data_IF_232013178973
#
_entry.id   IF_232013178973
#
_cell.length_a   1.000
_cell.length_b   1.000
_cell.length_c   1.000
_cell.angle_alpha   90.00
_cell.angle_beta   90.00
_cell.angle_gamma   90.00
#
_symmetry.space_group_name_H-M   'P 1'
#
loop_
_entity.id
_entity.type
_entity.pdbx_description
1 polymer ?
#
# COMPACT_ATOMS: atom_id res chain seq x y z
N UNK A 1 9.08 13.63 -18.39
CA UNK A 1 7.93 14.93 -18.94
C UNK A 1 8.60 16.21 -18.11
N UNK A 2 9.65 16.68 -18.48
CA UNK A 2 10.54 17.88 -17.99
C UNK A 2 9.87 18.75 -16.85
N UNK A 3 8.51 18.95 -16.90
CA UNK A 3 7.49 19.82 -16.66
C UNK A 3 7.10 19.83 -15.07
N UNK A 4 6.87 18.40 -14.85
CA UNK A 4 6.36 17.75 -13.46
C UNK A 4 7.36 17.59 -12.74
N UNK A 5 8.45 17.41 -13.16
CA UNK A 5 10.02 17.19 -12.24
C UNK A 5 10.50 18.58 -11.63
N UNK A 6 10.07 19.60 -12.19
CA UNK A 6 10.27 20.77 -12.14
C UNK A 6 9.36 21.69 -11.00
N UNK A 7 7.80 21.40 -10.84
CA UNK A 7 6.96 21.91 -10.32
C UNK A 7 7.11 20.81 -8.68
N UNK A 8 7.16 19.48 -8.68
CA UNK A 8 8.04 19.07 -7.54
C UNK A 8 9.27 19.52 -7.17
N UNK A 9 10.01 19.47 -7.77
CA UNK A 9 11.11 20.16 -7.04
C UNK A 9 11.21 21.37 -6.45
N UNK A 10 10.21 22.49 -6.94
CA UNK A 10 10.14 23.88 -6.58
C UNK A 10 9.21 23.50 -5.17
N UNK A 11 8.15 22.74 -4.94
CA UNK A 11 7.67 23.10 -4.13
C UNK A 11 8.41 22.22 -2.66
N UNK A 12 8.86 20.87 -3.10
CA UNK A 12 10.13 20.22 -2.39
C UNK A 12 10.88 21.22 -1.63
N UNK A 13 11.62 21.62 -2.64
CA UNK A 13 13.00 22.58 -1.85
C UNK A 13 12.97 24.18 -1.97
N UNK A 14 10.84 24.51 -1.90
CA UNK A 14 11.15 25.89 -1.87
C UNK A 14 11.77 26.63 -2.32
N UNK A 15 11.54 26.44 -3.56
CA UNK A 15 12.67 27.60 -4.36
C UNK A 15 11.98 28.70 -4.93
N UNK A 16 10.39 28.57 -4.85
CA UNK A 16 9.38 29.90 -5.24
C UNK A 16 8.60 29.70 -4.22
N UNK A 17 7.81 31.36 -4.02
CA UNK A 17 6.45 30.98 -3.02
C UNK A 17 5.30 30.32 -4.00
N UNK A 18 5.36 30.34 -4.65
CA UNK A 18 3.92 30.19 -5.98
C UNK A 18 4.05 28.35 -6.43
N UNK A 19 4.85 27.64 -5.86
CA UNK A 19 5.17 25.98 -6.05
C UNK A 19 4.10 25.65 -5.91
N UNK A 20 3.32 25.62 -4.62
CA UNK A 20 2.16 24.95 -4.41
C UNK A 20 1.24 25.06 -5.63
N UNK A 21 0.64 26.37 -6.08
CA UNK A 21 -0.76 27.01 -6.70
C UNK A 21 0.15 26.21 -8.72
N UNK A 22 1.14 26.36 -8.95
CA UNK A 22 1.76 25.61 -9.93
C UNK A 22 1.67 24.10 -10.37
N UNK A 23 1.79 23.35 -8.77
CA UNK A 23 1.75 21.98 -9.26
C UNK A 23 -0.21 21.53 -9.08
N UNK A 24 -0.35 22.26 -8.49
CA UNK A 24 -2.11 22.50 -8.59
C UNK A 24 -2.55 22.75 -9.55
N UNK A 25 -2.39 23.56 -10.67
CA UNK A 25 -2.38 23.81 -12.10
C UNK A 25 -2.37 22.48 -12.56
N UNK A 26 -1.44 21.81 -12.72
CA UNK A 26 -0.77 20.76 -13.27
C UNK A 26 -1.61 19.47 -12.98
N UNK A 27 -1.83 19.69 -11.65
CA UNK A 27 -2.66 18.14 -11.22
C UNK A 27 -4.22 17.39 -11.58
N UNK A 28 -4.39 18.42 -12.16
CA UNK A 28 -5.98 18.58 -13.00
C UNK A 28 -5.66 17.70 -14.10
N UNK A 29 -4.64 17.81 -15.08
CA UNK A 29 -4.60 17.14 -16.19
C UNK A 29 -4.35 15.57 -16.03
N UNK A 30 -3.69 15.67 -14.41
CA UNK A 30 -3.41 14.15 -14.32
C UNK A 30 -4.74 13.44 -13.65
N UNK A 31 -5.65 14.29 -13.06
CA UNK A 31 -6.92 13.78 -12.62
C UNK A 31 -7.37 13.06 -13.52
N UNK A 32 -7.42 11.24 -12.96
CA UNK A 32 -8.17 10.27 -13.56
C UNK A 32 -6.82 9.66 -14.80
N UNK A 33 -5.45 10.02 -14.51
CA UNK A 33 -4.63 9.32 -15.23
C UNK A 33 -3.81 8.27 -14.00
N UNK A 34 -4.55 8.30 -13.03
CA UNK A 34 -3.81 7.31 -11.99
C UNK A 34 -4.19 5.84 -12.17
N UNK A 35 -3.53 5.48 -12.53
CA UNK A 35 -2.93 4.29 -12.96
C UNK A 35 -3.85 3.64 -13.33
N UNK A 36 -3.38 2.57 -14.24
CA UNK A 36 -3.67 0.77 -14.97
C UNK A 36 -5.01 0.72 -13.41
N UNK A 37 -5.99 0.34 -13.55
CA UNK A 37 -6.59 -0.69 -12.71
C UNK A 37 -5.98 -1.69 -12.85
N UNK A 38 -4.81 -2.14 -11.85
CA UNK A 38 -4.00 -2.92 -11.87
C UNK A 38 -4.96 -3.85 -11.30
N UNK A 39 -5.10 -4.98 -12.58
CA UNK A 39 -6.16 -5.85 -11.86
C UNK A 39 -5.58 -6.78 -10.76
N UNK A 40 -5.77 -6.70 -9.69
CA UNK A 40 -4.93 -7.53 -8.87
C UNK A 40 -4.76 -8.89 -9.04
N UNK A 41 -3.71 -8.96 -9.08
CA UNK A 41 -3.05 -10.81 -9.74
C UNK A 41 -3.94 -10.98 -7.78
N UNK A 42 -4.66 -11.83 -8.23
CA UNK A 42 -5.64 -12.36 -6.75
C UNK A 42 -4.65 -14.37 -6.43
N UNK A 43 -2.85 -14.38 -7.63
CA UNK A 43 -2.68 -15.79 -7.21
C UNK A 43 -2.09 -15.94 -5.62
N UNK A 44 -1.29 -14.92 -4.94
CA UNK A 44 -1.45 -14.96 -3.69
C UNK A 44 -2.42 -15.15 -2.45
N UNK A 45 -3.79 -15.29 -3.42
CA UNK A 45 -5.17 -16.50 -2.27
C UNK A 45 -4.96 -17.61 -2.50
N UNK A 46 -3.97 -18.46 -3.02
CA UNK A 46 -3.95 -19.62 -3.32
C UNK A 46 -2.80 -20.03 -2.35
N UNK A 47 -1.98 -19.06 -1.63
CA UNK A 47 -1.09 -19.37 -0.93
C UNK A 47 -1.50 -19.63 0.67
N UNK A 48 -0.31 -20.46 1.63
CA UNK A 48 -0.78 -20.65 3.08
C UNK A 48 -0.75 -19.11 3.51
N UNK A 49 -2.43 -19.71 4.59
CA UNK A 49 -3.02 -18.10 5.50
C UNK A 49 -1.97 -17.11 6.08
N UNK A 50 -1.19 -17.92 6.63
CA UNK A 50 0.73 -16.79 6.68
C UNK A 50 1.00 -15.88 5.62
N UNK A 51 1.16 -16.65 4.66
CA UNK A 51 2.06 -15.78 3.37
C UNK A 51 0.70 -14.78 3.11
N UNK A 52 -0.65 -15.00 2.86
CA UNK A 52 -1.52 -14.11 2.72
C UNK A 52 -1.50 -13.06 3.52
N UNK A 53 -1.47 -13.01 4.96
CA UNK A 53 -1.62 -12.24 5.75
C UNK A 53 0.14 -10.98 5.60
N UNK A 54 1.08 -11.90 5.32
CA UNK A 54 2.44 -11.25 5.26
C UNK A 54 2.15 -10.66 4.07
N UNK A 55 1.48 -10.55 2.70
CA UNK A 55 1.28 -9.86 1.52
C UNK A 55 0.48 -9.46 1.38
N UNK A 56 -0.43 -9.18 2.64
CA UNK A 56 -1.63 -8.51 2.50
C UNK A 56 -0.71 -7.11 3.52
N UNK A 57 0.11 -7.55 4.67
CA UNK A 57 0.59 -6.32 5.50
C UNK A 57 1.36 -5.29 4.67
N UNK A 58 2.19 -5.89 4.28
CA UNK A 58 3.82 -5.33 3.05
C UNK A 58 3.12 -4.40 2.10
N UNK A 59 1.85 -4.97 1.73
CA UNK A 59 1.02 -4.44 0.45
C UNK A 59 -0.01 -3.28 0.89
N UNK A 60 -0.60 -3.01 2.43
CA UNK A 60 -1.78 -2.48 2.87
C UNK A 60 -2.68 -3.00 2.03
N UNK A 61 -2.85 -4.14 1.92
CA UNK A 61 -4.32 -4.92 1.65
C UNK A 61 -4.88 -5.11 2.68
N UNK A 62 -6.49 -4.47 2.70
CA UNK A 62 -7.19 -4.64 4.14
C UNK A 62 -8.76 -5.62 3.45
N UNK A 63 -8.86 -5.89 2.24
CA UNK A 63 -9.97 -6.39 2.04
C UNK A 63 -10.04 -7.99 2.23
N UNK A 64 -9.06 -8.64 2.57
CA UNK A 64 -9.21 -9.87 3.58
C UNK A 64 -8.59 -10.30 4.76
N UNK A 65 -8.45 -8.94 5.33
CA UNK A 65 -7.39 -9.07 6.52
C UNK A 65 -8.55 -9.66 7.98
N UNK A 66 -9.57 -9.47 7.79
CA UNK A 66 -10.47 -10.18 8.72
C UNK A 66 -10.52 -12.25 8.54
N UNK A 67 -10.60 -12.49 7.24
CA UNK A 67 -10.80 -13.92 7.29
C UNK A 67 -9.19 -14.20 7.20
N UNK A 68 -8.47 -13.48 6.50
CA UNK A 68 -6.85 -14.13 6.72
C UNK A 68 -6.35 -14.52 8.42
N UNK A 69 -6.80 -13.38 9.05
CA UNK A 69 -6.45 -13.27 10.55
C UNK A 69 -7.14 -14.47 11.09
N UNK A 70 -8.65 -14.61 11.05
CA UNK A 70 -9.05 -16.11 11.63
C UNK A 70 -9.03 -17.35 11.04
N UNK A 71 -8.44 -17.54 10.07
CA UNK A 71 -8.12 -18.48 9.62
C UNK A 71 -6.49 -18.56 10.40
N UNK A 72 -5.80 -17.73 10.39
CA UNK A 72 -4.36 -17.81 11.16
C UNK A 72 -4.43 -18.18 12.64
N UNK A 73 -5.93 -17.73 13.00
CA UNK A 73 -6.41 -17.96 14.68
C UNK A 73 -6.39 -19.21 14.79
N UNK A 74 -7.42 -19.84 13.84
CA UNK A 74 -8.09 -21.34 13.58
C UNK A 74 -7.05 -22.37 14.13
N UNK A 75 -5.78 -21.63 13.50
CA UNK A 75 -4.71 -22.84 13.49
C UNK A 75 -3.68 -22.68 14.45
N UNK A 76 -3.81 -21.62 15.19
CA UNK A 76 -3.27 -21.13 16.50
C UNK A 76 -3.91 -21.76 17.65
N UNK A 77 -3.03 -22.38 18.50
CA UNK A 77 -3.19 -22.79 20.03
C UNK A 77 -3.75 -21.25 20.58
N UNK A 78 -2.76 -20.20 20.60
CA UNK A 78 -2.95 -18.88 21.53
C UNK A 78 -3.74 -18.07 20.55
N UNK A 79 -4.75 -16.81 20.72
CA UNK A 79 -4.56 -16.08 20.23
C UNK A 79 -3.25 -15.01 19.79
N UNK A 80 -2.81 -14.98 20.91
CA UNK A 80 -1.53 -14.18 20.91
C UNK A 80 -0.22 -14.15 20.13
N UNK A 81 -0.50 -16.23 19.62
CA UNK A 81 0.22 -16.49 18.51
C UNK A 81 0.31 -16.25 17.08
N UNK A 82 -0.92 -15.51 16.73
CA UNK A 82 -1.44 -14.73 15.56
C UNK A 82 -0.49 -13.08 15.32
N UNK A 83 -0.84 -12.88 16.75
CA UNK A 83 -0.40 -11.62 16.53
C UNK A 83 1.76 -11.34 16.86
N UNK A 84 1.79 -12.25 17.43
CA UNK A 84 3.56 -12.73 17.72
C UNK A 84 4.11 -13.29 16.36
N UNK A 85 3.56 -13.80 15.47
CA UNK A 85 3.49 -14.57 14.20
C UNK A 85 3.29 -13.86 13.43
N UNK A 86 2.30 -14.08 12.33
CA UNK A 86 2.06 -13.98 11.49
C UNK A 86 2.24 -12.32 11.03
N UNK A 87 1.26 -12.17 11.87
CA UNK A 87 1.45 -10.53 11.95
C UNK A 87 2.42 -9.43 12.54
N UNK A 88 3.59 -9.80 13.21
CA UNK A 88 4.61 -9.80 13.37
C UNK A 88 5.41 -9.64 12.29
N UNK A 89 6.02 -10.46 11.99
CA UNK A 89 6.58 -11.33 10.38
C UNK A 89 6.33 -10.40 9.21
N UNK A 90 4.73 -9.74 9.21
CA UNK A 90 4.43 -9.12 8.11
C UNK A 90 5.00 -7.70 7.96
N UNK A 91 5.24 -6.90 9.42
CA UNK A 91 5.67 -5.79 9.75
C UNK A 91 6.82 -5.57 9.64
N UNK A 92 7.91 -6.77 9.81
CA UNK A 92 9.46 -6.75 10.19
C UNK A 92 9.89 -7.34 8.58
N UNK A 93 9.48 -7.05 7.21
CA UNK A 93 9.99 -7.43 5.86
C UNK A 93 10.51 -5.93 5.45
#
# INVERSE_FOLDING_TARGET
EPDLKELVEDVVLNRRADGTDRLLEIAERYRGQGGKTREEDLAWREWPVEKRLEHALVKGITSYIIEDTEACRLNANHPIEVIEGPLMDGMNV
#
